data_IF_333361546734
#
_entry.id   IF_333361546734
#
_cell.length_a   1.000
_cell.length_b   1.000
_cell.length_c   1.000
_cell.angle_alpha   90.00
_cell.angle_beta   90.00
_cell.angle_gamma   90.00
#
_symmetry.space_group_name_H-M   'P 1'
#
loop_
_entity.id
_entity.type
_entity.pdbx_description
1 polymer ?
#
# COMPACT_ATOMS: atom_id res chain seq x y z
N UNK A 1 -9.13 11.08 -6.74
CA UNK A 1 -7.63 11.18 -6.07
C UNK A 1 -7.67 12.38 -5.20
N UNK A 2 -7.02 12.66 -4.02
CA UNK A 2 -6.99 13.51 -3.07
C UNK A 2 -5.59 14.16 -2.99
N UNK A 3 -5.33 15.43 -2.40
CA UNK A 3 -3.95 15.63 -2.26
C UNK A 3 -2.93 14.52 -1.54
N UNK A 4 -3.45 14.27 -0.26
CA UNK A 4 -3.30 13.54 0.76
C UNK A 4 -2.84 12.15 0.19
N UNK A 5 -3.77 11.45 -0.24
CA UNK A 5 -4.38 10.17 -1.25
C UNK A 5 -2.66 10.27 -1.92
N UNK A 6 -2.30 11.39 -2.90
CA UNK A 6 -1.14 11.31 -3.72
C UNK A 6 -0.18 11.47 -3.18
N UNK A 7 0.06 12.04 -1.99
CA UNK A 7 1.37 11.93 -1.06
C UNK A 7 1.57 10.81 -0.81
N UNK A 8 0.89 9.93 -0.28
CA UNK A 8 0.75 8.34 0.33
C UNK A 8 1.36 7.39 -0.76
N UNK A 9 1.08 7.73 -1.90
CA UNK A 9 1.42 6.66 -2.93
C UNK A 9 2.89 7.79 -3.21
N UNK A 10 3.13 8.49 -3.20
CA UNK A 10 4.52 9.19 -3.96
C UNK A 10 5.50 8.60 -2.62
N UNK A 11 5.27 8.91 -1.49
CA UNK A 11 6.12 8.53 -0.03
C UNK A 11 6.41 6.87 -0.50
N UNK A 12 4.99 6.13 -0.70
CA UNK A 12 5.51 4.26 -1.05
C UNK A 12 6.39 3.94 -2.12
N UNK A 13 6.49 4.88 -3.10
CA UNK A 13 7.19 4.95 -4.13
C UNK A 13 8.71 5.10 -4.35
N UNK A 14 9.39 6.10 -3.12
CA UNK A 14 10.29 7.02 -2.86
C UNK A 14 10.74 5.78 -1.59
N UNK A 15 10.18 4.75 -1.09
CA UNK A 15 11.33 3.83 -0.41
C UNK A 15 10.47 3.50 0.64
N UNK A 16 9.15 4.67 0.76
CA UNK A 16 8.41 4.63 2.42
C UNK A 16 9.75 4.79 3.74
N UNK A 17 10.13 4.42 3.84
CA UNK A 17 11.23 3.97 4.93
C UNK A 17 12.01 5.71 4.83
N UNK A 18 12.46 6.14 6.26
CA UNK A 18 13.07 7.60 6.36
C UNK A 18 14.30 7.33 6.11
N UNK A 19 14.88 8.04 5.85
CA UNK A 19 16.36 7.45 5.95
C UNK A 19 16.97 7.65 8.06
N UNK A 20 15.76 7.00 8.53
CA UNK A 20 16.15 7.34 9.99
C UNK A 20 16.14 5.78 10.79
N UNK A 21 15.82 5.66 11.73
CA UNK A 21 16.04 4.06 12.57
C UNK A 21 14.83 3.66 12.21
N UNK A 22 14.10 2.45 12.04
CA UNK A 22 13.00 1.80 11.69
C UNK A 22 12.09 1.77 13.20
N UNK A 23 11.13 2.34 13.14
CA UNK A 23 10.26 2.25 14.34
C UNK A 23 9.93 0.98 14.59
N UNK A 24 9.11 0.42 15.95
CA UNK A 24 9.28 -0.85 15.99
C UNK A 24 7.13 -0.69 15.71
N UNK A 25 7.16 -1.80 14.75
CA UNK A 25 5.46 -2.17 14.53
C UNK A 25 4.53 -2.10 15.74
N UNK A 26 3.47 -2.09 15.62
CA UNK A 26 2.72 -2.03 16.92
C UNK A 26 2.29 -3.52 17.36
N UNK A 27 2.87 -4.33 16.40
CA UNK A 27 2.73 -5.94 16.78
C UNK A 27 3.89 -6.45 17.44
N UNK A 28 4.88 -5.29 17.99
CA UNK A 28 6.29 -5.62 18.98
C UNK A 28 6.97 -5.98 17.91
N UNK A 29 7.34 -6.57 16.95
CA UNK A 29 8.43 -6.60 15.99
C UNK A 29 8.79 -5.42 15.48
N UNK A 30 10.55 -5.80 15.57
CA UNK A 30 11.19 -4.54 14.83
C UNK A 30 12.52 -5.26 14.23
N UNK A 31 13.19 -4.84 13.49
CA UNK A 31 12.75 -3.64 12.51
C UNK A 31 11.94 -3.44 11.46
N UNK A 32 10.78 -2.65 11.53
CA UNK A 32 10.02 -2.43 10.40
C UNK A 32 10.17 -2.81 8.87
N UNK A 33 10.59 -3.19 8.54
CA UNK A 33 10.66 -3.67 7.11
C UNK A 33 8.93 -3.69 6.10
N UNK A 34 9.43 -3.30 4.70
CA UNK A 34 8.23 -3.87 4.04
C UNK A 34 7.49 -4.80 4.33
N UNK A 35 8.42 -5.99 3.90
CA UNK A 35 7.84 -7.37 4.50
C UNK A 35 7.62 -8.29 5.24
N UNK A 36 7.99 -7.34 6.46
CA UNK A 36 7.45 -7.49 7.71
C UNK A 36 5.76 -6.75 7.66
N UNK A 37 5.58 -5.57 7.19
CA UNK A 37 4.21 -4.57 7.36
C UNK A 37 3.45 -5.08 6.45
N UNK A 38 3.49 -6.17 4.97
CA UNK A 38 3.28 -6.75 4.04
C UNK A 38 2.47 -7.96 4.71
N UNK A 39 2.92 -8.40 6.14
CA UNK A 39 2.75 -9.83 6.51
C UNK A 39 1.64 -9.48 8.06
N UNK A 40 2.04 -7.88 8.65
CA UNK A 40 1.46 -7.36 10.14
C UNK A 40 0.02 -7.31 9.33
N UNK A 41 0.25 -6.34 8.13
CA UNK A 41 -1.21 -5.61 7.46
C UNK A 41 -2.13 -6.68 6.73
N UNK A 42 -1.43 -8.32 6.65
CA UNK A 42 -2.29 -8.67 5.56
C UNK A 42 -2.07 -7.73 4.06
N UNK A 43 -1.69 -7.42 3.64
CA UNK A 43 -1.56 -7.05 2.46
C UNK A 43 -2.13 -7.30 0.86
N UNK A 44 -1.62 -8.97 1.18
CA UNK A 44 -2.07 -9.94 0.08
C UNK A 44 -3.62 -9.88 0.07
N UNK A 45 -4.03 -10.24 1.23
CA UNK A 45 -5.31 -10.61 1.50
C UNK A 45 -6.49 -9.96 1.06
N UNK A 46 -6.14 -8.73 1.80
CA UNK A 46 -6.83 -6.93 1.44
C UNK A 46 -6.57 -6.62 0.41
N UNK A 47 -5.41 -6.72 -0.83
CA UNK A 47 -5.87 -6.20 -2.12
C UNK A 47 -5.93 -6.89 -2.98
N UNK A 48 -6.32 -8.43 -2.73
CA UNK A 48 -6.52 -9.48 -3.31
C UNK A 48 -4.99 -10.26 -4.46
N UNK A 49 -4.06 -9.95 -3.85
CA UNK A 49 -3.03 -10.21 -4.31
C UNK A 49 -2.38 -11.74 -4.33
N UNK A 50 -1.79 -12.12 -5.03
CA UNK A 50 -1.04 -14.08 -4.72
C UNK A 50 -0.03 -13.46 -3.91
N UNK A 51 0.00 -14.72 -2.87
CA UNK A 51 1.48 -14.15 -2.15
C UNK A 51 2.58 -14.62 -2.43
N UNK A 52 2.49 -15.37 -3.87
CA UNK A 52 3.75 -15.46 -4.39
C UNK A 52 4.93 -13.52 -5.35
N UNK A 53 3.96 -12.63 -4.86
CA UNK A 53 4.30 -11.05 -5.13
C UNK A 53 5.13 -10.60 -3.96
N UNK A 54 6.19 -10.06 -4.43
CA UNK A 54 7.01 -9.77 -2.69
C UNK A 54 6.47 -8.54 -2.26
N UNK A 55 6.24 -7.55 -3.24
CA UNK A 55 5.26 -6.11 -3.13
C UNK A 55 3.83 -6.20 -3.64
N UNK A 56 2.90 -6.33 -2.65
CA UNK A 56 1.84 -6.14 -2.86
C UNK A 56 0.92 -4.80 -3.70
N UNK A 57 1.34 -3.73 -2.66
CA UNK A 57 1.30 -2.34 -3.38
C UNK A 57 1.78 -2.14 -4.26
N UNK A 58 3.18 -2.10 -4.43
CA UNK A 58 3.74 -1.62 -5.66
C UNK A 58 3.20 -2.78 -7.31
N UNK A 59 2.77 -3.60 -7.04
CA UNK A 59 2.11 -4.76 -8.08
C UNK A 59 0.65 -4.01 -8.21
N UNK A 60 0.09 -3.26 -7.45
CA UNK A 60 -1.28 -3.24 -7.66
C UNK A 60 -1.01 -1.33 -8.30
N UNK A 61 -0.19 -0.40 -8.09
CA UNK A 61 0.40 0.30 -8.46
C UNK A 61 0.60 0.46 -9.92
N UNK A 62 1.59 -0.69 -10.17
CA UNK A 62 1.67 -0.82 -11.40
C UNK A 62 0.51 -1.15 -12.41
N UNK A 63 -0.69 -1.32 -11.91
CA UNK A 63 -1.59 -1.79 -12.96
C UNK A 63 -2.60 -0.66 -12.67
N UNK A 64 -2.48 0.94 -12.17
CA UNK A 64 -2.71 1.78 -12.53
C UNK A 64 -3.75 2.27 -14.01
N UNK A 65 -4.73 2.33 -14.34
CA UNK A 65 -4.85 3.03 -15.58
C UNK A 65 -4.74 4.53 -16.32
N UNK A 66 -4.00 3.87 -17.29
CA UNK A 66 -3.02 5.31 -17.48
C UNK A 66 -3.85 6.52 -18.03
N UNK A 67 -5.39 5.44 -18.22
CA UNK A 67 -6.56 6.48 -19.26
C UNK A 67 -7.35 5.95 -18.57
N UNK A 68 -8.90 6.79 -18.52
CA UNK A 68 -10.26 6.34 -17.49
C UNK A 68 -10.15 5.01 -18.12
N UNK A 69 -11.00 3.70 -17.18
CA UNK A 69 -11.22 2.95 -17.28
C UNK A 69 -12.50 3.01 -18.48
N UNK A 70 -12.59 2.21 -19.42
CA UNK A 70 -13.78 2.16 -20.68
C UNK A 70 -14.69 0.91 -20.00
N UNK A 71 -14.40 -0.05 -19.70
CA UNK A 71 -14.90 -1.32 -19.48
C UNK A 71 -15.09 -1.05 -18.18
N UNK A 72 -16.58 -1.84 -17.33
CA UNK A 72 -17.00 -1.64 -16.71
C UNK A 72 -16.40 -2.66 -15.50
N UNK A 73 -15.98 -4.00 -16.19
CA UNK A 73 -14.87 -4.65 -15.11
C UNK A 73 -13.87 -4.16 -14.58
N UNK A 74 -13.18 -3.20 -14.97
CA UNK A 74 -12.26 -2.46 -14.96
C UNK A 74 -12.53 -1.61 -13.52
N UNK A 75 -13.70 -0.78 -13.89
CA UNK A 75 -13.90 0.24 -13.40
C UNK A 75 -14.48 -0.26 -11.78
N UNK A 76 -15.40 -0.98 -11.53
CA UNK A 76 -15.81 -2.06 -10.58
C UNK A 76 -13.96 -2.14 -9.63
N UNK A 77 -13.22 -3.33 -10.56
CA UNK A 77 -12.24 -3.80 -9.73
C UNK A 77 -11.45 -2.17 -9.12
N UNK A 78 -11.34 -1.13 -9.72
CA UNK A 78 -10.57 -0.28 -8.82
C UNK A 78 -11.89 0.51 -8.25
N UNK A 79 -12.77 0.49 -8.30
CA UNK A 79 -13.80 1.02 -6.89
C UNK A 79 -13.46 0.19 -5.64
N UNK A 80 -13.20 -0.85 -6.00
CA UNK A 80 -13.05 -1.49 -4.73
C UNK A 80 -11.73 -1.70 -4.25
N UNK A 81 -10.63 -1.96 -5.19
CA UNK A 81 -9.61 -2.26 -4.93
C UNK A 81 -9.15 -0.93 -4.05
N UNK A 82 -9.41 0.64 -4.64
CA UNK A 82 -8.73 1.47 -4.44
C UNK A 82 -8.68 2.05 -2.87
N UNK A 83 -10.32 2.23 -2.16
CA UNK A 83 -10.16 2.20 -0.59
C UNK A 83 -9.26 1.48 -0.37
N UNK A 84 -9.44 0.13 0.07
CA UNK A 84 -8.37 -0.78 0.50
C UNK A 84 -7.23 -0.35 0.36
N UNK A 85 -6.50 -0.01 -0.97
CA UNK A 85 -4.94 0.70 -1.66
C UNK A 85 -4.84 1.69 -0.18
N UNK A 86 -5.59 2.88 -0.62
CA UNK A 86 -5.38 3.84 0.19
C UNK A 86 -5.44 3.77 2.01
N UNK A 87 -6.40 2.95 2.61
CA UNK A 87 -6.52 2.90 3.84
C UNK A 87 -5.09 2.12 4.20
N UNK A 88 -4.63 1.08 3.60
CA UNK A 88 -3.25 0.46 3.60
C UNK A 88 -2.80 1.57 3.97
N UNK A 89 -2.02 2.10 2.91
CA UNK A 89 -0.94 3.50 3.05
C UNK A 89 -1.43 4.10 4.14
N UNK A 90 -2.56 4.58 4.38
CA UNK A 90 -2.50 5.62 5.68
C UNK A 90 -2.47 4.39 6.88
N UNK A 91 -2.36 3.45 6.68
CA UNK A 91 -2.12 2.70 8.75
C UNK A 91 -0.71 2.65 8.24
N UNK A 92 0.00 2.10 7.29
CA UNK A 92 1.08 2.20 7.13
C UNK A 92 2.13 3.47 7.76
N UNK A 93 1.31 4.67 7.12
CA UNK A 93 1.60 6.03 7.36
C UNK A 93 1.53 6.57 8.93
N UNK A 94 0.41 5.99 9.72
CA UNK A 94 0.41 6.32 11.29
C UNK A 94 1.30 5.17 11.28
N UNK A 95 1.67 4.04 11.33
CA UNK A 95 2.92 3.17 12.04
C UNK A 95 4.69 4.14 11.75
N UNK A 96 4.27 4.17 10.82
CA UNK A 96 5.73 5.66 10.87
C UNK A 96 5.80 6.78 10.93
N UNK A 97 5.15 7.43 11.05
CA UNK A 97 4.41 9.01 11.81
C UNK A 97 4.09 9.06 12.80
N UNK A 98 3.93 8.12 13.94
CA UNK A 98 3.13 8.39 15.08
C UNK A 98 4.33 7.86 15.98
#
# INVERSE_FOLDING_TARGET
MTVAERSLLVRWRLGWLPGGKPRPCTCGHSPLTKKHISLCLFFHLRLHVPTRVADPISYILNRLPKKRPTKDSSKRYWQFIWPSLINLLLQVDRIQHA
#
